data_IF_560113904057
#
_entry.id   IF_560113904057
#
_cell.length_a   1.000
_cell.length_b   1.000
_cell.length_c   1.000
_cell.angle_alpha   90.00
_cell.angle_beta   90.00
_cell.angle_gamma   90.00
#
_symmetry.space_group_name_H-M   'P 1'
#
loop_
_entity.id
_entity.type
_entity.pdbx_description
1 polymer ?
#
# COMPACT_ATOMS: atom_id res chain seq x y z
N UNK A 1 -12.96 -3.18 -3.52
CA UNK A 1 -12.23 -3.43 -1.48
C UNK A 1 -13.57 -2.18 -0.77
N UNK A 2 -13.25 -2.61 0.66
CA UNK A 2 -13.90 -2.01 1.07
C UNK A 2 -13.32 -1.79 2.16
N UNK A 3 -13.71 -0.67 3.03
CA UNK A 3 -12.84 -0.11 4.19
C UNK A 3 -13.39 -0.57 5.32
N UNK A 4 -13.24 -1.29 6.36
CA UNK A 4 -13.97 -2.40 7.23
C UNK A 4 -14.27 -1.01 8.77
N UNK A 5 -13.41 -0.02 8.70
CA UNK A 5 -13.64 1.62 9.53
C UNK A 5 -14.68 1.74 9.17
N UNK A 6 -15.23 2.84 8.20
CA UNK A 6 -16.51 3.93 7.60
C UNK A 6 -17.00 2.75 6.73
N UNK A 7 -16.86 2.26 6.31
CA UNK A 7 -17.58 1.39 5.17
C UNK A 7 -17.47 1.91 3.57
N UNK A 8 -16.79 2.99 3.36
CA UNK A 8 -16.43 3.99 1.73
C UNK A 8 -15.96 2.34 1.29
N UNK A 9 -16.33 1.92 -0.18
CA UNK A 9 -16.23 1.28 -0.71
C UNK A 9 -15.65 1.55 -2.42
N UNK A 10 -15.82 2.98 -2.37
CA UNK A 10 -15.57 3.40 -4.08
C UNK A 10 -14.19 3.91 -4.57
N UNK A 11 -13.80 4.97 -3.58
CA UNK A 11 -12.10 4.30 -3.72
C UNK A 11 -11.16 4.51 -2.51
N UNK A 12 -10.25 4.54 -2.91
CA UNK A 12 -8.84 3.64 -1.92
C UNK A 12 -7.40 4.53 -2.40
N UNK A 13 -6.90 5.03 -1.17
CA UNK A 13 -5.11 5.47 -1.62
C UNK A 13 -4.38 3.74 -1.78
N UNK A 14 -3.84 3.93 -3.24
CA UNK A 14 -2.64 2.80 -2.81
C UNK A 14 -1.35 3.20 -1.98
N UNK A 15 -1.60 2.82 -0.94
CA UNK A 15 -0.01 2.78 -0.26
C UNK A 15 1.54 1.74 -0.81
N UNK A 16 2.52 2.03 -1.01
CA UNK A 16 3.39 1.66 -1.76
C UNK A 16 4.72 2.29 -0.82
N UNK A 17 5.24 0.84 0.04
CA UNK A 17 6.59 1.07 1.00
C UNK A 17 7.64 0.18 0.32
N UNK A 18 8.89 1.12 0.43
CA UNK A 18 10.15 1.09 -0.21
C UNK A 18 11.13 1.17 0.50
N UNK A 19 11.56 -0.24 1.34
CA UNK A 19 12.62 -0.29 2.30
C UNK A 19 13.95 -0.66 1.56
N UNK A 20 14.82 0.04 1.84
CA UNK A 20 16.52 0.18 1.21
C UNK A 20 17.11 -0.12 2.21
N UNK A 21 18.02 -1.31 2.73
CA UNK A 21 19.09 -1.62 3.50
C UNK A 21 20.06 -1.05 2.89
N UNK A 22 21.08 -0.30 3.70
CA UNK A 22 22.60 0.02 3.04
C UNK A 22 23.54 -0.52 4.12
N UNK A 23 24.15 -1.11 3.41
CA UNK A 23 25.40 -2.34 4.43
C UNK A 23 26.40 -0.88 4.36
N UNK A 24 27.61 -1.50 5.52
CA UNK A 24 28.42 -0.84 5.97
C UNK A 24 29.64 0.00 5.17
N UNK A 25 29.52 -0.96 3.48
CA UNK A 25 30.20 -0.63 2.54
C UNK A 25 29.60 0.50 1.75
N UNK A 26 28.43 1.33 1.92
CA UNK A 26 27.90 1.67 0.88
C UNK A 26 27.00 0.84 -0.09
N UNK A 27 27.24 -0.66 0.03
CA UNK A 27 26.13 -1.46 -0.87
C UNK A 27 24.87 -1.42 -0.55
N UNK A 28 23.98 -1.36 -1.75
CA UNK A 28 22.63 -1.63 -1.74
C UNK A 28 22.52 -3.01 -0.82
N UNK A 29 21.54 -3.32 -0.27
CA UNK A 29 20.86 -4.36 -0.42
C UNK A 29 19.61 -4.56 -0.69
N UNK A 30 19.18 -6.10 -1.73
CA UNK A 30 17.90 -5.72 -2.23
C UNK A 30 16.94 -5.23 -1.35
N UNK A 31 16.07 -4.48 -2.11
CA UNK A 31 15.09 -3.37 -2.04
C UNK A 31 13.83 -4.67 -1.45
N UNK A 32 13.57 -4.41 -0.22
CA UNK A 32 12.07 -4.44 0.14
C UNK A 32 10.77 -4.00 -0.32
N UNK A 33 9.74 -4.48 -0.48
CA UNK A 33 8.65 -3.33 -0.78
C UNK A 33 7.26 -3.99 -0.26
N UNK A 34 6.43 -3.30 0.03
CA UNK A 34 5.44 -3.96 -0.04
C UNK A 34 4.00 -2.38 -0.22
N UNK A 35 2.88 -3.30 -0.26
CA UNK A 35 1.61 -2.62 -1.04
C UNK A 35 0.22 -2.33 0.02
N UNK A 36 0.02 -1.83 0.34
CA UNK A 36 -1.22 -1.36 1.11
C UNK A 36 -2.77 -0.53 0.58
N UNK A 37 -3.81 -0.94 1.00
CA UNK A 37 -4.59 0.48 0.97
C UNK A 37 -4.91 1.10 1.84
N UNK A 38 -5.30 2.31 1.56
CA UNK A 38 -5.92 3.50 2.79
C UNK A 38 -6.70 3.91 2.41
N UNK A 39 -7.82 3.82 3.46
CA UNK A 39 -9.42 4.75 2.90
C UNK A 39 -9.27 6.46 3.40
N UNK A 40 -9.52 6.91 2.17
CA UNK A 40 -9.02 8.49 1.99
C UNK A 40 -10.12 9.22 2.79
N UNK A 41 -11.58 8.41 3.47
CA UNK A 41 -12.47 9.40 4.22
C UNK A 41 -11.72 9.52 5.66
N UNK A 42 -11.56 8.47 5.98
CA UNK A 42 -10.79 7.97 7.57
C UNK A 42 -9.39 7.75 7.84
N UNK A 43 -8.63 7.67 6.90
CA UNK A 43 -7.23 7.40 6.75
C UNK A 43 -6.95 5.69 7.52
N UNK A 44 -8.13 5.06 7.80
CA UNK A 44 -8.11 3.98 7.85
C UNK A 44 -7.25 2.73 6.81
N UNK A 45 -6.36 1.82 7.25
CA UNK A 45 -5.81 1.29 6.61
C UNK A 45 -5.77 0.10 6.74
N UNK A 46 -7.07 -0.32 7.53
CA UNK A 46 -8.10 -1.58 7.62
C UNK A 46 -8.92 -1.68 6.66
N UNK A 47 -8.71 -2.41 5.01
CA UNK A 47 -9.34 -2.58 3.90
C UNK A 47 -9.02 -3.31 3.44
N UNK A 48 -10.77 -4.58 3.44
CA UNK A 48 -11.09 -5.69 2.72
C UNK A 48 -10.66 -5.69 1.41
N UNK A 49 -9.36 -6.57 0.72
CA UNK A 49 -9.25 -6.67 -0.28
C UNK A 49 -7.97 -6.55 -0.70
N UNK A 50 -7.49 -6.88 -2.10
CA UNK A 50 -5.78 -7.01 -2.43
C UNK A 50 -5.62 -5.06 -3.19
N UNK A 51 -5.33 -5.19 -2.41
CA UNK A 51 -4.08 -3.67 -2.98
C UNK A 51 -3.61 -3.26 -4.58
N UNK A 52 -3.21 -4.61 -4.47
CA UNK A 52 -2.47 -5.17 -6.13
C UNK A 52 -3.20 -5.09 -7.27
N UNK A 53 -4.86 -5.45 -6.86
CA UNK A 53 -5.44 -5.13 -7.73
C UNK A 53 -5.81 -3.55 -8.28
N UNK A 54 -5.35 -2.47 -7.73
CA UNK A 54 -5.40 -1.13 -7.44
C UNK A 54 -4.13 -0.69 -8.98
N UNK A 55 -3.02 -0.98 -8.91
CA UNK A 55 -1.94 -1.22 -9.51
C UNK A 55 -2.54 -1.84 -11.16
N UNK A 56 -2.86 -2.77 -11.29
CA UNK A 56 -3.91 -3.28 -12.25
C UNK A 56 -4.90 -2.44 -12.81
N UNK A 57 -5.66 -1.71 -12.38
CA UNK A 57 -6.71 -0.83 -12.93
C UNK A 57 -6.12 0.37 -13.51
N UNK A 58 -4.80 1.22 -13.42
CA UNK A 58 -4.02 1.96 -13.59
C UNK A 58 -3.72 2.12 -14.88
N UNK A 59 -3.54 0.54 -15.90
CA UNK A 59 -2.99 0.46 -16.79
C UNK A 59 -4.33 0.19 -17.86
#
# INVERSE_FOLDING_TARGET
MHCQNCGNADRFVLLVELTCLVGPDGRRLDPDWSVGAECPDCASTDVAGDPVSLLTAAV
#
